data_IF_234883717703
#
_entry.id   IF_234883717703
#
_cell.length_a   1.000
_cell.length_b   1.000
_cell.length_c   1.000
_cell.angle_alpha   90.00
_cell.angle_beta   90.00
_cell.angle_gamma   90.00
#
_symmetry.space_group_name_H-M   'P 1'
#
loop_
_entity.id
_entity.type
_entity.pdbx_description
1 polymer ?
#
# COMPACT_ATOMS: atom_id res chain seq x y z
N UNK A 1 3.16 -10.33 -15.74
CA UNK A 1 2.56 -10.44 -14.78
C UNK A 1 2.48 -8.54 -13.94
N UNK A 2 1.29 -8.26 -14.57
CA UNK A 2 1.28 -6.75 -14.56
C UNK A 2 0.56 -6.51 -13.04
N UNK A 3 1.39 -5.63 -12.13
CA UNK A 3 0.82 -5.52 -10.94
C UNK A 3 -0.30 -4.35 -11.41
N UNK A 4 -1.66 -4.43 -11.08
CA UNK A 4 -2.48 -3.81 -11.08
C UNK A 4 -3.15 -3.03 -9.71
N UNK A 5 -2.11 -2.76 -9.15
CA UNK A 5 -2.87 -1.44 -8.26
C UNK A 5 -2.99 -0.22 -8.84
N UNK A 6 -4.37 -0.16 -9.07
CA UNK A 6 -4.95 1.03 -9.69
C UNK A 6 -5.21 2.27 -8.34
N UNK A 7 -5.67 1.57 -7.45
CA UNK A 7 -6.20 2.48 -6.73
C UNK A 7 -5.57 3.18 -5.39
N UNK A 8 -5.23 4.07 -4.97
CA UNK A 8 -4.74 4.53 -3.42
C UNK A 8 -5.39 4.85 -3.03
N UNK A 9 -5.81 4.14 -1.87
CA UNK A 9 -6.44 4.52 -0.72
C UNK A 9 -6.01 5.84 0.64
N UNK A 10 -4.32 5.48 0.54
CA UNK A 10 -3.77 6.28 1.71
C UNK A 10 -2.71 6.55 0.82
N UNK A 11 -2.44 7.56 1.46
CA UNK A 11 -1.00 8.55 0.68
C UNK A 11 -0.27 8.78 1.69
N UNK A 12 1.00 8.67 2.40
CA UNK A 12 1.93 8.94 3.18
C UNK A 12 3.55 9.41 2.80
N UNK A 13 4.10 10.31 3.55
CA UNK A 13 5.45 10.54 2.84
C UNK A 13 6.12 9.79 2.60
N UNK A 14 6.42 8.34 3.08
CA UNK A 14 7.15 7.63 2.70
C UNK A 14 6.86 5.88 2.29
N UNK A 15 5.24 6.10 1.89
CA UNK A 15 4.40 4.81 1.23
C UNK A 15 3.34 5.50 1.30
N UNK A 16 2.41 4.38 0.12
CA UNK A 16 1.10 4.55 -0.03
C UNK A 16 0.61 3.28 0.51
N UNK A 17 -0.50 3.19 0.80
CA UNK A 17 -1.76 1.81 0.65
C UNK A 17 -2.39 1.85 -0.35
N UNK A 18 -2.36 0.81 -1.32
CA UNK A 18 -2.94 0.86 -2.62
C UNK A 18 -4.20 -0.63 -2.46
N UNK A 19 -5.37 -0.51 -3.01
CA UNK A 19 -6.07 -1.50 -3.14
C UNK A 19 -5.90 -1.95 -4.61
N UNK A 20 -6.50 -3.22 -4.46
CA UNK A 20 -6.20 -4.49 -6.06
C UNK A 20 -7.26 -4.44 -6.19
N UNK A 21 -7.87 -3.57 -7.68
CA UNK A 21 -9.50 -3.75 -8.16
C UNK A 21 -10.21 -5.02 -8.59
N UNK A 22 -9.32 -5.92 -9.24
CA UNK A 22 -10.23 -7.55 -8.95
C UNK A 22 -9.88 -7.88 -7.91
N UNK A 23 -9.40 -8.02 -7.09
CA UNK A 23 -10.04 -8.32 -5.41
C UNK A 23 -9.92 -7.43 -4.64
N UNK A 24 -11.39 -7.85 -4.33
CA UNK A 24 -12.16 -6.58 -3.15
C UNK A 24 -11.69 -6.61 -1.51
N UNK A 25 -10.83 -7.40 -1.14
CA UNK A 25 -9.91 -7.16 -0.30
C UNK A 25 -9.11 -7.46 -0.16
N UNK A 26 -7.94 -7.17 -0.93
CA UNK A 26 -6.70 -7.46 -1.24
C UNK A 26 -6.16 -5.74 -1.44
N UNK A 27 -4.76 -5.64 -0.69
CA UNK A 27 -4.44 -4.16 -0.41
C UNK A 27 -2.82 -4.24 0.16
N UNK A 28 -2.08 -3.38 -0.55
CA UNK A 28 -0.74 -3.32 -0.48
C UNK A 28 -0.11 -2.49 -0.18
N UNK A 29 1.20 -2.42 1.06
CA UNK A 29 1.64 -1.46 1.19
C UNK A 29 2.77 -1.28 0.27
N UNK A 30 2.73 0.01 -0.73
CA UNK A 30 4.03 0.37 -1.30
C UNK A 30 4.87 1.55 -0.71
N UNK A 31 6.29 1.05 -0.77
CA UNK A 31 7.52 2.04 -0.68
C UNK A 31 7.31 3.04 -1.65
N UNK A 32 7.08 4.48 -1.19
CA UNK A 32 7.33 5.41 -1.94
C UNK A 32 8.46 6.18 -2.14
N UNK A 33 8.50 6.00 -3.66
CA UNK A 33 10.09 6.44 -4.11
C UNK A 33 10.25 7.84 -4.04
N UNK A 34 11.32 7.95 -3.69
CA UNK A 34 12.13 9.47 -3.13
C UNK A 34 11.96 10.23 -4.53
N UNK A 35 12.46 9.02 -5.92
CA UNK A 35 12.61 9.79 -7.37
C UNK A 35 11.64 9.45 -8.24
N UNK A 36 11.12 10.36 -8.61
CA UNK A 36 9.75 10.31 -9.75
C UNK A 36 9.94 9.11 -10.87
N UNK A 37 11.48 8.93 -11.45
CA UNK A 37 11.82 7.69 -11.89
C UNK A 37 11.49 6.08 -11.40
N UNK A 38 11.64 6.34 -10.20
CA UNK A 38 11.04 5.01 -9.50
C UNK A 38 9.74 4.61 -9.23
N UNK A 39 9.46 3.20 -9.72
CA UNK A 39 8.14 2.67 -9.92
C UNK A 39 8.21 2.38 -8.23
N UNK A 40 7.68 2.59 -6.93
CA UNK A 40 7.47 2.28 -5.77
C UNK A 40 7.28 0.97 -5.64
N UNK A 41 8.23 0.84 -4.49
CA UNK A 41 8.20 -0.82 -4.17
C UNK A 41 7.22 -1.55 -3.16
N UNK A 42 6.61 -2.72 -3.98
CA UNK A 42 5.43 -3.13 -2.67
C UNK A 42 6.00 -3.93 -1.78
N UNK A 43 5.57 -3.31 -0.67
CA UNK A 43 6.76 -3.93 0.88
C UNK A 43 5.66 -5.04 1.21
N UNK A 44 4.46 -5.25 1.31
CA UNK A 44 3.36 -6.42 2.05
C UNK A 44 2.17 -5.88 1.41
N UNK A 45 2.14 -7.34 0.99
CA UNK A 45 0.52 -7.64 0.60
C UNK A 45 -0.32 -7.84 2.08
N UNK A 46 -1.41 -7.65 1.93
CA UNK A 46 -2.21 -7.98 3.23
C UNK A 46 -4.01 -7.55 2.71
N UNK A 47 -4.95 -8.21 3.43
CA UNK A 47 -6.13 -8.32 3.08
C UNK A 47 -6.95 -7.84 4.36
N UNK A 48 -8.06 -6.86 4.00
CA UNK A 48 -8.98 -5.97 4.75
C UNK A 48 -10.04 -5.84 4.46
N UNK A 49 -11.03 -6.10 5.42
CA UNK A 49 -12.40 -6.01 5.33
C UNK A 49 -13.01 -4.68 4.47
N UNK A 50 -12.55 -3.52 5.29
CA UNK A 50 -13.02 -2.43 4.39
C UNK A 50 -11.75 -1.47 4.90
N UNK A 51 -11.58 0.14 3.98
CA UNK A 51 -10.54 0.95 4.09
C UNK A 51 -10.43 1.60 5.24
N UNK A 52 -10.68 1.63 6.09
CA UNK A 52 -10.48 2.00 7.85
C UNK A 52 -9.34 1.12 7.91
N UNK A 53 -9.86 -0.27 8.25
CA UNK A 53 -9.38 -1.77 8.85
C UNK A 53 -8.10 -1.29 7.92
N UNK A 54 -8.04 -1.15 6.46
CA UNK A 54 -7.01 -1.33 5.52
C UNK A 54 -5.70 -0.22 5.45
N UNK A 55 -6.32 1.17 6.21
CA UNK A 55 -5.22 1.84 6.51
C UNK A 55 -4.55 2.09 8.08
N UNK A 56 -5.58 1.27 8.89
CA UNK A 56 -5.14 0.88 10.32
C UNK A 56 -4.47 -0.18 10.00
N UNK A 57 -4.00 -1.47 9.31
CA UNK A 57 -3.34 -2.15 9.22
C UNK A 57 -1.86 -2.23 7.90
N UNK A 58 -2.20 -0.92 7.27
CA UNK A 58 -1.03 -0.57 6.33
C UNK A 58 -0.21 0.51 7.60
N UNK A 59 -0.38 0.88 7.99
CA UNK A 59 -0.04 1.88 9.04
C UNK A 59 0.90 1.13 9.99
N UNK A 60 0.11 0.01 10.67
CA UNK A 60 0.98 -1.16 11.21
C UNK A 60 2.26 -1.80 10.77
N UNK A 61 1.58 -2.52 9.68
CA UNK A 61 2.68 -2.54 8.51
C UNK A 61 4.06 -1.62 8.25
N UNK A 62 3.48 -0.30 7.62
CA UNK A 62 4.72 0.59 7.40
C UNK A 62 5.59 0.96 8.68
N UNK A 63 4.28 0.88 9.99
CA UNK A 63 5.96 1.11 10.99
C UNK A 63 6.83 0.17 11.77
N UNK A 64 5.88 -1.41 11.35
CA UNK A 64 7.27 -2.46 11.44
C UNK A 64 8.49 -2.48 10.36
N UNK A 65 8.23 -1.85 9.42
CA UNK A 65 8.96 -1.85 8.08
C UNK A 65 9.73 -0.55 8.22
N UNK A 66 9.78 0.68 9.65
CA UNK A 66 10.71 2.27 9.52
C UNK A 66 9.97 2.73 8.69
N UNK A 67 8.74 2.85 7.91
CA UNK A 67 8.55 3.71 6.82
C UNK A 67 7.81 5.16 7.67
N UNK A 68 7.97 4.68 9.45
CA UNK A 68 6.70 5.64 9.97
C UNK A 68 7.71 6.05 11.52
#
# INVERSE_FOLDING_TARGET
>A
MTYRFNLIIYTAEKFWIMKDEEKYLEYVVMERPVDLLDNGKPIEYFSANDNDEAIKKGLEIAKKHGLL
#
